data_IF_987209834673
#
_entry.id   IF_987209834673
#
_cell.length_a   1.000
_cell.length_b   1.000
_cell.length_c   1.000
_cell.angle_alpha   90.00
_cell.angle_beta   90.00
_cell.angle_gamma   90.00
#
_symmetry.space_group_name_H-M   'P 1'
#
loop_
_entity.id
_entity.type
_entity.pdbx_description
1 polymer ?
#
# COMPACT_ATOMS: atom_id res chain seq x y z
N UNK A 1 -15.47 -46.49 -25.43
CA UNK A 1 -15.25 -45.06 -24.73
C UNK A 1 -14.70 -45.29 -23.53
N UNK A 2 -12.88 -44.74 -23.25
CA UNK A 2 -12.48 -45.23 -22.48
C UNK A 2 -11.48 -44.24 -22.36
N UNK A 3 -11.58 -43.10 -23.26
CA UNK A 3 -10.44 -42.06 -22.90
C UNK A 3 -10.48 -40.79 -22.16
N UNK A 4 -11.79 -40.45 -21.44
CA UNK A 4 -12.22 -39.19 -21.16
C UNK A 4 -11.79 -39.51 -19.66
N UNK A 5 -12.48 -40.58 -18.60
CA UNK A 5 -12.20 -40.95 -17.34
C UNK A 5 -10.32 -40.65 -16.98
N UNK A 6 -9.49 -41.26 -17.96
CA UNK A 6 -8.21 -41.21 -17.89
C UNK A 6 -7.73 -39.63 -17.80
N UNK A 7 -8.51 -39.02 -18.54
CA UNK A 7 -7.89 -38.23 -18.73
C UNK A 7 -8.39 -36.65 -17.32
N UNK A 8 -9.61 -37.09 -17.13
CA UNK A 8 -10.08 -36.74 -16.19
C UNK A 8 -9.07 -36.78 -14.73
N UNK A 9 -9.31 -38.13 -14.37
CA UNK A 9 -8.19 -38.00 -13.32
C UNK A 9 -6.72 -37.65 -13.29
N UNK A 10 -6.22 -37.71 -14.43
CA UNK A 10 -5.24 -37.13 -14.40
C UNK A 10 -4.84 -35.05 -14.35
N UNK A 11 -5.98 -34.56 -14.63
CA UNK A 11 -6.21 -33.32 -14.94
C UNK A 11 -6.25 -32.82 -12.80
N UNK A 12 -7.66 -33.49 -12.27
CA UNK A 12 -7.70 -33.73 -11.29
C UNK A 12 -6.18 -34.08 -10.36
N UNK A 13 -5.58 -35.08 -10.62
CA UNK A 13 -3.97 -35.34 -10.20
C UNK A 13 -3.17 -34.16 -10.30
N UNK A 14 -3.26 -33.41 -11.77
CA UNK A 14 -1.90 -32.02 -11.76
C UNK A 14 -2.60 -31.01 -10.49
N UNK A 15 -4.32 -31.10 -10.62
CA UNK A 15 -4.95 -30.20 -9.89
C UNK A 15 -4.52 -30.09 -8.31
N UNK A 16 -4.53 -31.12 -8.08
CA UNK A 16 -3.80 -31.68 -6.39
C UNK A 16 -3.07 -31.36 -6.18
N UNK A 17 -1.70 -31.72 -7.18
CA UNK A 17 -0.16 -31.66 -7.20
C UNK A 17 0.37 -30.21 -7.40
N UNK A 18 -0.61 -29.01 -7.73
CA UNK A 18 -0.45 -27.76 -7.90
C UNK A 18 0.29 -27.16 -6.55
N UNK A 19 1.48 -26.50 -6.37
CA UNK A 19 1.96 -26.16 -5.34
C UNK A 19 0.66 -24.63 -5.22
N UNK A 20 0.86 -24.37 -3.84
CA UNK A 20 0.22 -23.70 -3.44
C UNK A 20 1.02 -22.17 -3.73
N UNK A 21 0.10 -21.09 -4.24
CA UNK A 21 0.83 -19.91 -4.97
C UNK A 21 1.46 -18.85 -3.87
N UNK A 22 2.57 -18.30 -4.02
CA UNK A 22 3.49 -17.73 -3.44
C UNK A 22 4.05 -16.25 -3.94
N UNK A 23 3.80 -15.75 -3.38
CA UNK A 23 4.19 -13.99 -3.99
C UNK A 23 5.43 -14.62 -4.29
N UNK A 24 6.24 -14.03 -5.42
CA UNK A 24 7.55 -13.93 -5.73
C UNK A 24 8.14 -12.50 -5.14
N UNK A 25 9.38 -13.03 -4.84
CA UNK A 25 9.93 -11.76 -4.19
C UNK A 25 10.18 -10.54 -5.03
N UNK A 26 9.72 -10.57 -6.47
CA UNK A 26 10.33 -9.51 -7.55
C UNK A 26 8.57 -8.57 -7.29
N UNK A 27 7.76 -9.00 -6.86
CA UNK A 27 6.06 -8.98 -7.26
C UNK A 27 6.10 -8.35 -5.44
N UNK A 28 7.02 -8.66 -4.36
CA UNK A 28 6.71 -8.33 -2.91
C UNK A 28 7.64 -6.61 -2.53
N UNK A 29 8.54 -6.99 -4.00
CA UNK A 29 9.60 -5.34 -4.15
C UNK A 29 8.27 -4.53 -4.40
N UNK A 30 7.52 -5.05 -5.65
CA UNK A 30 6.87 -4.19 -6.75
C UNK A 30 5.68 -3.91 -5.51
N UNK A 31 4.82 -4.71 -4.77
CA UNK A 31 4.02 -4.16 -3.51
C UNK A 31 4.67 -3.70 -2.57
N UNK A 32 6.11 -3.49 -2.44
CA UNK A 32 6.35 -2.85 -1.10
C UNK A 32 6.32 -1.34 -1.42
N UNK A 33 6.70 -0.97 -2.91
CA UNK A 33 6.80 0.34 -3.99
C UNK A 33 5.84 0.94 -3.92
N UNK A 34 4.34 0.48 -4.41
CA UNK A 34 3.53 0.64 -4.62
C UNK A 34 2.73 0.81 -3.41
N UNK A 35 2.67 0.76 -2.19
CA UNK A 35 2.54 0.49 -0.99
C UNK A 35 2.77 1.98 -0.70
N UNK A 36 4.26 2.49 -0.79
CA UNK A 36 4.70 3.51 -0.55
C UNK A 36 3.98 4.74 -1.09
N UNK A 37 3.78 4.29 -2.50
CA UNK A 37 3.56 5.41 -3.14
C UNK A 37 2.18 5.82 -3.07
N UNK A 38 1.13 4.92 -2.48
CA UNK A 38 -0.70 4.69 -2.25
C UNK A 38 -0.46 5.89 -1.08
N UNK A 39 0.50 5.66 -0.04
CA UNK A 39 0.54 6.26 1.59
C UNK A 39 1.33 7.44 1.35
N UNK A 40 1.72 7.94 0.42
CA UNK A 40 2.09 9.36 0.04
C UNK A 40 0.97 10.08 -0.68
N UNK A 41 0.29 9.46 -1.57
CA UNK A 41 -0.23 9.83 -2.86
C UNK A 41 -1.28 11.11 -1.91
N UNK A 42 -1.08 12.79 -2.35
CA UNK A 42 -1.88 13.52 -2.15
C UNK A 42 -3.61 12.95 -2.53
N UNK A 43 -4.10 12.12 -2.96
CA UNK A 43 -5.13 11.59 -3.44
C UNK A 43 -5.68 10.53 -2.80
N UNK A 44 -4.78 9.98 -1.83
CA UNK A 44 -5.28 9.06 -1.23
C UNK A 44 -6.73 9.83 0.01
N UNK A 45 -7.73 9.56 0.05
CA UNK A 45 -9.21 10.02 0.79
C UNK A 45 -8.99 9.57 2.74
N UNK A 46 -8.20 7.69 2.70
CA UNK A 46 -8.39 7.68 3.94
C UNK A 46 -7.23 6.72 4.08
N UNK A 47 -6.66 6.43 5.14
CA UNK A 47 -4.80 5.67 5.38
C UNK A 47 -5.78 3.91 6.11
N UNK A 48 -6.74 3.95 6.32
CA UNK A 48 -7.32 2.59 7.04
C UNK A 48 -8.76 2.24 5.97
N UNK A 49 -9.21 1.23 6.46
CA UNK A 49 -9.72 0.37 5.23
C UNK A 49 -9.44 0.16 4.32
N UNK A 50 -10.85 -0.03 3.43
CA UNK A 50 -10.20 -1.21 2.14
C UNK A 50 -9.25 -0.17 0.97
N UNK A 51 -9.29 1.55 1.57
CA UNK A 51 -9.38 2.34 0.20
C UNK A 51 -7.80 2.38 -0.14
N UNK A 52 -6.41 2.16 0.82
CA UNK A 52 -5.10 2.37 0.61
C UNK A 52 -5.14 0.30 -0.41
N UNK A 53 -5.94 0.11 0.22
CA UNK A 53 -5.33 -1.45 -0.43
C UNK A 53 -5.87 -1.92 -1.62
N UNK A 54 -7.72 -1.01 -2.42
CA UNK A 54 -7.87 -1.29 -3.53
C UNK A 54 -7.48 -0.40 -4.44
N UNK A 55 -6.24 1.02 -3.91
CA UNK A 55 -5.78 1.62 -4.91
C UNK A 55 -4.38 0.78 -5.00
N UNK A 56 -3.72 0.05 -4.57
CA UNK A 56 -2.43 -0.78 -4.58
C UNK A 56 -2.94 -2.07 -5.56
N UNK A 57 -3.85 -2.90 -5.94
CA UNK A 57 -4.76 -3.72 -6.38
C UNK A 57 -4.89 -2.62 -7.62
N UNK A 58 -5.41 -1.80 -7.58
CA UNK A 58 -5.71 -1.28 -9.04
C UNK A 58 -4.22 -1.19 -9.72
N UNK A 59 -3.19 -0.43 -9.07
CA UNK A 59 -1.76 -0.03 -9.53
C UNK A 59 -1.32 -1.19 -9.41
N UNK A 60 -1.18 -2.69 -9.00
CA UNK A 60 -0.75 -3.80 -9.62
C UNK A 60 -1.38 -4.16 -11.22
N UNK A 61 -2.44 -4.53 -10.67
CA UNK A 61 -3.50 -5.01 -12.42
C UNK A 61 -3.25 -4.35 -13.80
N UNK A 62 -3.12 -2.95 -13.07
CA UNK A 62 -2.96 -1.82 -14.62
C UNK A 62 -1.15 -2.01 -15.08
N UNK A 63 -0.36 -2.33 -14.04
CA UNK A 63 0.69 -2.29 -14.43
C UNK A 63 1.54 -3.65 -14.82
N UNK A 64 0.53 -5.06 -14.56
CA UNK A 64 0.82 -5.94 -15.12
C UNK A 64 2.07 -7.09 -14.57
N UNK A 65 3.17 -5.76 -13.90
CA UNK A 65 4.34 -6.28 -13.55
C UNK A 65 4.23 -7.72 -12.70
N UNK A 66 5.19 -8.50 -12.77
CA UNK A 66 5.47 -9.85 -11.71
C UNK A 66 4.01 -9.79 -11.89
N UNK A 67 2.86 -10.55 -11.77
CA UNK A 67 1.82 -10.92 -12.01
C UNK A 67 1.36 -12.48 -12.94
N UNK A 68 0.94 -13.47 -11.90
CA UNK A 68 0.65 -14.70 -12.70
C UNK A 68 -0.19 -14.61 -13.35
N UNK A 69 -0.20 -15.09 -14.63
CA UNK A 69 -0.56 -14.99 -16.13
C UNK A 69 -2.07 -15.58 -15.49
N UNK A 70 -2.23 -16.42 -14.92
CA UNK A 70 -3.72 -16.86 -14.25
C UNK A 70 -4.62 -16.16 -12.96
N UNK A 71 -4.46 -15.10 -12.73
CA UNK A 71 -4.68 -14.82 -11.26
C UNK A 71 -6.18 -14.19 -11.21
N UNK A 72 -6.57 -14.00 -12.48
CA UNK A 72 -7.91 -13.48 -12.57
C UNK A 72 -8.85 -15.15 -12.31
N UNK A 73 -8.28 -16.31 -12.61
CA UNK A 73 -8.70 -17.37 -12.50
C UNK A 73 -8.71 -18.25 -10.97
N UNK A 74 -7.95 -17.94 -10.44
CA UNK A 74 -7.34 -18.21 -9.29
C UNK A 74 -7.73 -17.51 -7.79
N UNK A 75 -8.67 -17.58 -7.58
CA UNK A 75 -9.32 -16.74 -6.30
C UNK A 75 -8.26 -17.27 -5.21
N UNK A 76 -7.36 -17.88 -4.85
CA UNK A 76 -6.40 -18.46 -3.41
C UNK A 76 -5.38 -17.49 -4.11
N UNK A 77 -4.57 -17.13 -5.08
CA UNK A 77 -3.58 -16.50 -5.40
C UNK A 77 -3.90 -14.91 -5.43
N UNK A 78 -5.28 -14.55 -5.04
CA UNK A 78 -5.85 -13.04 -5.67
C UNK A 78 -5.77 -12.94 -3.82
N UNK A 79 -6.34 -13.47 -3.64
CA UNK A 79 -6.16 -13.54 -1.63
C UNK A 79 -5.07 -13.51 -0.65
N UNK A 80 -3.84 -14.53 -1.66
CA UNK A 80 -2.72 -14.81 -0.92
C UNK A 80 -2.27 -13.01 -1.31
N UNK A 81 -2.29 -12.47 -2.70
CA UNK A 81 -1.86 -10.92 -2.97
C UNK A 81 -2.47 -9.67 -2.22
N UNK A 82 -3.64 -9.88 -2.05
CA UNK A 82 -4.66 -8.75 -0.55
C UNK A 82 -3.80 -8.83 0.26
N UNK A 83 -3.41 -10.83 0.95
CA UNK A 83 -2.98 -10.46 2.49
C UNK A 83 -1.69 -9.38 2.73
N UNK A 84 -0.93 -9.83 1.34
CA UNK A 84 0.22 -9.79 1.32
C UNK A 84 0.37 -7.61 1.42
N UNK A 85 -0.53 -7.34 0.76
CA UNK A 85 -0.59 -5.44 0.46
C UNK A 85 -1.18 -5.51 1.84
N UNK A 86 -2.19 -5.97 2.99
CA UNK A 86 -2.70 -5.45 3.92
C UNK A 86 -1.58 -5.62 4.63
N UNK A 87 -0.61 -6.74 4.94
CA UNK A 87 1.13 -7.09 5.58
C UNK A 87 1.70 -5.95 5.39
N UNK A 88 1.61 -5.20 4.07
CA UNK A 88 2.70 -4.00 3.59
C UNK A 88 2.23 -2.71 3.61
N UNK A 89 0.85 -2.38 3.56
CA UNK A 89 0.57 -1.31 4.49
C UNK A 89 0.81 -1.50 5.52
N UNK A 90 0.36 -1.97 6.31
CA UNK A 90 0.68 -2.02 8.00
C UNK A 90 2.11 -1.89 8.30
N UNK A 91 2.70 -2.57 7.44
CA UNK A 91 4.10 -2.39 8.05
C UNK A 91 5.15 -0.75 7.77
N UNK A 92 4.53 -0.74 6.59
CA UNK A 92 5.01 0.91 5.98
C UNK A 92 4.00 1.98 6.65
N UNK A 93 3.07 1.69 7.22
CA UNK A 93 2.20 2.37 8.12
C UNK A 93 3.20 2.69 9.17
N UNK A 94 3.49 1.41 10.32
CA UNK A 94 4.35 1.78 11.38
C UNK A 94 5.50 2.01 11.11
N UNK A 95 6.20 1.71 9.76
CA UNK A 95 7.76 2.90 9.26
C UNK A 95 7.54 3.95 9.11
N UNK A 96 6.44 4.49 8.60
CA UNK A 96 6.07 5.98 8.04
C UNK A 96 6.15 6.53 9.68
N UNK A 97 6.02 6.21 10.37
CA UNK A 97 4.84 6.49 11.84
C UNK A 97 6.51 6.61 12.56
N UNK A 98 7.16 6.00 12.85
CA UNK A 98 8.61 5.75 13.28
C UNK A 98 9.51 6.92 12.54
N UNK A 99 9.23 6.74 11.64
CA UNK A 99 10.13 7.90 10.46
C UNK A 99 9.75 9.37 11.14
N UNK A 100 8.50 9.99 10.98
CA UNK A 100 8.15 10.99 11.28
C UNK A 100 8.68 10.82 13.17
N UNK A 101 8.41 10.48 14.23
CA UNK A 101 9.16 10.47 15.25
C UNK A 101 10.45 10.56 15.31
N UNK A 102 11.40 9.80 14.64
CA UNK A 102 12.68 10.47 14.37
C UNK A 102 13.12 11.66 14.16
N UNK A 103 12.14 12.08 12.77
CA UNK A 103 12.77 13.58 12.00
C UNK A 103 12.12 14.60 12.55
N UNK A 104 11.47 14.37 14.22
CA UNK A 104 11.18 15.40 15.22
C UNK A 104 12.39 16.03 16.07
N UNK A 105 13.07 14.32 16.61
CA UNK A 105 14.47 14.90 17.79
C UNK A 105 14.85 16.08 17.11
N UNK A 106 15.08 16.43 18.61
CA UNK A 106 16.26 17.80 18.85
C UNK A 106 17.12 17.78 18.12
N UNK A 107 18.20 16.77 18.49
CA UNK A 107 19.43 16.72 17.38
C UNK A 107 19.59 16.38 16.72
N UNK A 108 18.22 16.06 15.33
CA UNK A 108 18.42 15.23 14.03
C UNK A 108 17.05 15.63 13.51
N UNK A 109 16.64 16.68 13.43
CA UNK A 109 15.29 17.08 13.51
C UNK A 109 15.23 17.10 12.13
N UNK A 110 14.73 16.43 11.01
CA UNK A 110 14.59 16.55 9.78
C UNK A 110 14.07 17.58 8.61
N UNK A 111 14.45 18.24 7.61
CA UNK A 111 13.55 18.54 6.50
C UNK A 111 12.52 17.79 6.18
N UNK A 112 11.46 18.16 5.51
CA UNK A 112 10.40 17.56 5.35
C UNK A 112 10.93 17.14 3.71
N UNK A 113 11.24 17.63 3.20
CA UNK A 113 12.41 17.05 1.74
C UNK A 113 13.24 15.73 2.11
N UNK A 114 13.97 16.30 3.41
CA UNK A 114 14.72 15.26 3.37
C UNK A 114 14.30 13.62 4.04
N UNK A 115 12.96 14.07 4.97
CA UNK A 115 12.28 12.86 5.47
C UNK A 115 11.62 12.55 3.95
N UNK A 116 11.00 13.09 3.25
CA UNK A 116 10.61 12.48 1.87
C UNK A 116 11.54 11.39 1.45
N UNK A 117 12.84 11.62 1.29
CA UNK A 117 14.10 11.65 0.15
C UNK A 117 14.33 9.98 0.64
N UNK A 118 13.76 10.13 2.38
CA UNK A 118 14.68 8.59 3.39
C UNK A 118 13.43 7.79 3.35
N UNK A 119 12.36 8.19 3.73
CA UNK A 119 10.78 7.46 3.18
C UNK A 119 11.02 6.74 1.71
N UNK A 120 10.94 7.19 0.49
CA UNK A 120 10.99 6.85 -0.91
C UNK A 120 12.39 6.47 -1.03
N UNK A 121 13.83 5.73 -0.64
CA UNK A 121 14.84 5.82 -0.96
C UNK A 121 14.70 4.45 -1.83
N UNK A 122 14.12 3.52 -0.59
CA UNK A 122 13.63 2.18 -1.44
C UNK A 122 12.51 1.87 -2.16
N UNK A 123 12.31 3.11 -3.24
CA UNK A 123 11.11 3.02 -3.75
C UNK A 123 11.54 3.11 -5.38
N UNK A 124 10.44 3.60 -6.03
CA UNK A 124 10.52 3.72 -7.30
C UNK A 124 9.83 5.44 -7.34
N UNK A 125 9.51 5.79 -6.29
CA UNK A 125 8.81 7.11 -6.53
C UNK A 125 10.16 8.46 -6.33
N UNK A 126 9.61 9.59 -7.01
CA UNK A 126 10.29 10.62 -6.53
C UNK A 126 10.13 11.81 -5.87
N UNK A 127 10.49 12.53 -5.26
CA UNK A 127 9.98 13.60 -4.00
C UNK A 127 9.34 14.34 -4.84
N UNK A 128 8.00 14.86 -4.63
CA UNK A 128 7.28 15.92 -5.44
C UNK A 128 6.78 16.70 -4.23
N UNK A 129 6.19 17.83 -4.82
CA UNK A 129 6.00 18.93 -4.22
C UNK A 129 4.32 18.32 -2.98
N UNK A 130 3.31 17.62 -3.95
CA UNK A 130 2.21 17.20 -3.09
C UNK A 130 2.37 16.09 -2.04
N UNK A 131 3.62 15.67 -2.52
CA UNK A 131 4.13 14.28 -1.85
C UNK A 131 5.00 14.97 -0.25
N UNK A 132 5.36 16.07 -0.35
CA UNK A 132 5.70 16.66 0.46
C UNK A 132 4.82 17.34 1.30
N UNK A 133 3.81 17.68 0.76
CA UNK A 133 2.47 18.61 1.42
C UNK A 133 1.87 17.61 2.78
N UNK A 134 1.80 15.88 1.99
CA UNK A 134 1.38 15.12 2.52
C UNK A 134 1.97 14.88 3.48
N UNK A 135 3.33 14.44 3.85
CA UNK A 135 4.01 14.27 4.83
C UNK A 135 4.26 15.19 6.20
N UNK A 136 3.79 16.77 5.32
CA UNK A 136 3.72 17.63 6.40
C UNK A 136 2.94 17.53 7.41
N UNK A 137 1.44 17.51 6.52
CA UNK A 137 0.15 17.22 7.38
C UNK A 137 0.40 15.75 7.92
N UNK A 138 0.88 14.54 7.61
CA UNK A 138 1.49 13.63 9.04
C UNK A 138 1.97 14.02 10.13
N UNK A 139 3.44 14.62 9.77
CA UNK A 139 4.00 15.19 10.85
C UNK A 139 3.65 16.21 11.83
N UNK A 140 2.46 16.87 11.39
CA UNK A 140 1.62 17.97 12.16
C UNK A 140 0.42 17.21 12.94
N UNK A 141 -0.10 16.49 12.19
CA UNK A 141 -0.77 15.03 13.04
C UNK A 141 -0.36 15.02 14.32
N UNK A 142 0.96 14.45 13.82
CA UNK A 142 1.76 13.13 14.72
C UNK A 142 2.33 13.69 16.23
N UNK A 143 2.58 15.23 15.93
CA UNK A 143 2.73 16.51 16.94
C UNK A 143 1.93 16.47 17.48
N UNK A 144 0.78 16.55 17.10
CA UNK A 144 -1.08 16.48 18.23
C UNK A 144 -1.39 15.05 18.89
N UNK A 145 -0.95 13.64 17.73
CA UNK A 145 -1.43 12.68 18.42
C UNK A 145 -0.42 11.63 17.78
N UNK A 146 0.77 10.98 18.65
CA UNK A 146 1.34 9.95 18.19
C UNK A 146 1.11 8.72 18.56
N UNK A 147 -0.28 8.36 19.29
CA UNK A 147 -1.22 7.24 19.65
C UNK A 147 -1.43 6.28 19.19
N UNK A 148 -2.39 5.29 19.42
CA UNK A 148 -2.89 4.49 18.88
C UNK A 148 -4.16 5.19 17.65
N UNK A 149 -4.99 6.32 18.36
CA UNK A 149 -5.61 6.86 16.83
C UNK A 149 -5.09 7.92 16.38
N UNK A 150 -3.58 8.13 15.89
CA UNK A 150 -3.11 8.74 15.00
C UNK A 150 -3.44 8.76 13.34
N UNK A 151 -3.80 7.51 13.20
CA UNK A 151 -4.47 7.52 11.38
C UNK A 151 -5.72 7.94 11.28
N UNK A 152 -6.63 7.30 12.42
CA UNK A 152 -7.82 7.90 12.43
C UNK A 152 -8.24 9.64 12.57
N UNK A 153 -6.92 10.24 13.33
CA UNK A 153 -6.82 11.70 13.67
C UNK A 153 -6.59 12.33 12.24
N UNK A 154 -5.44 11.34 11.71
CA UNK A 154 -5.84 11.42 9.88
C UNK A 154 -6.39 11.71 9.08
N UNK A 155 -7.35 10.31 9.41
CA UNK A 155 -8.60 10.73 8.25
C UNK A 155 -9.81 11.12 8.54
N UNK A 156 -9.76 12.19 10.13
CA UNK A 156 -10.57 12.67 10.25
C UNK A 156 -10.12 14.24 10.08
N UNK A 157 -8.81 14.74 9.64
CA UNK A 157 -8.52 15.97 9.28
C UNK A 157 -8.36 16.39 7.92
N UNK A 158 -8.46 14.80 6.83
CA UNK A 158 -8.22 14.85 5.61
C UNK A 158 -10.08 15.24 5.60
N UNK A 159 -10.63 14.43 5.74
CA UNK A 159 -12.33 14.57 5.13
C UNK A 159 -13.12 16.25 6.16
N UNK A 160 -12.47 16.38 6.56
CA UNK A 160 -12.32 17.90 7.30
C UNK A 160 -11.71 18.81 6.15
N UNK A 161 -10.60 18.81 5.72
CA UNK A 161 -10.16 19.83 4.58
C UNK A 161 -10.93 19.37 3.16
N UNK A 162 -11.68 18.61 2.95
CA UNK A 162 -12.60 17.98 1.83
C UNK A 162 -13.26 18.72 2.06
N UNK A 163 -14.11 19.01 2.67
CA UNK A 163 -15.58 19.83 3.22
C UNK A 163 -15.09 21.00 3.55
N UNK A 164 -14.53 21.22 3.63
CA UNK A 164 -14.25 23.00 3.68
C UNK A 164 -13.48 23.23 2.07
N UNK A 165 -12.96 22.36 1.60
CA UNK A 165 -12.45 23.37 0.49
C UNK A 165 -14.03 22.90 -0.48
N UNK A 166 -14.87 21.94 -0.62
CA UNK A 166 -15.72 22.04 -1.02
C UNK A 166 -16.85 23.01 -0.73
N UNK A 167 -17.10 23.51 0.31
CA UNK A 167 -17.55 24.51 0.63
C UNK A 167 -17.00 26.09 0.35
N UNK A 168 -15.53 26.08 0.26
CA UNK A 168 -14.94 27.19 -0.43
C UNK A 168 -15.10 27.69 -1.58
N UNK A 169 -15.46 26.53 -2.77
CA UNK A 169 -16.07 26.81 -4.06
C UNK A 169 -17.47 27.39 -4.98
N UNK A 170 -18.10 26.99 -3.62
CA UNK A 170 -19.34 27.20 -3.78
C UNK A 170 -19.64 28.56 -3.20
#
# INVERSE_FOLDING_TARGET
MVGNYALENKLDAIIAATPSFVVSEPLMESINSYVVAVLLSAKLSAYKGTVPRDHVLAIIKENKVNIPVNINQDPHAVNKIKVSVQNALMQSRARIKKELKASKAKDASLSIYDLATKIVAATRCSVTVPLCARLALLRKVHTEDDGAKFWDAIDNRLALIRTSAFIATT
#
